data_IF_943792860049
#
_entry.id   IF_943792860049
#
_cell.length_a   1.000
_cell.length_b   1.000
_cell.length_c   1.000
_cell.angle_alpha   90.00
_cell.angle_beta   90.00
_cell.angle_gamma   90.00
#
_symmetry.space_group_name_H-M   'P 1'
#
loop_
_entity.id
_entity.type
_entity.pdbx_description
1 polymer ?
#
# COMPACT_ATOMS: atom_id res chain seq x y z
N UNK A 1 0.03 11.83 -3.67
CA UNK A 1 1.17 11.69 -3.42
C UNK A 1 1.60 10.62 -4.50
N UNK A 2 1.81 9.48 -4.07
CA UNK A 2 2.06 8.19 -4.61
C UNK A 2 1.69 8.16 -6.33
N UNK A 3 0.29 8.37 -6.47
CA UNK A 3 -0.15 8.45 -8.19
C UNK A 3 0.94 9.69 -8.74
N UNK A 4 1.59 10.95 -7.47
CA UNK A 4 2.07 11.65 -8.59
C UNK A 4 3.56 11.13 -8.88
N UNK A 5 4.16 10.54 -8.34
CA UNK A 5 5.58 9.95 -8.23
C UNK A 5 5.20 8.72 -9.58
N UNK A 6 4.55 7.95 -9.85
CA UNK A 6 4.09 6.98 -10.45
C UNK A 6 4.15 7.84 -11.92
N UNK A 7 3.55 8.80 -12.17
CA UNK A 7 3.23 9.44 -13.30
C UNK A 7 4.53 9.96 -13.50
N UNK A 8 5.24 10.55 -12.74
CA UNK A 8 6.74 11.17 -12.83
C UNK A 8 7.54 9.86 -13.72
N UNK A 9 7.47 8.51 -12.83
CA UNK A 9 8.58 7.44 -13.16
C UNK A 9 8.01 7.16 -14.76
N UNK A 10 7.02 6.80 -14.62
CA UNK A 10 6.08 6.55 -16.24
C UNK A 10 6.50 7.48 -17.54
N UNK A 11 6.26 8.96 -17.05
CA UNK A 11 6.68 9.94 -17.79
C UNK A 11 8.33 10.13 -18.45
N UNK A 12 9.19 9.27 -17.28
CA UNK A 12 10.94 9.53 -17.76
C UNK A 12 10.97 7.92 -18.56
N UNK A 13 10.17 7.25 -18.69
CA UNK A 13 10.64 5.83 -19.74
C UNK A 13 10.44 6.06 -21.27
N UNK A 14 9.64 7.57 -21.34
CA UNK A 14 10.11 7.87 -22.67
C UNK A 14 8.63 8.55 -23.33
N UNK A 15 8.70 9.44 -24.27
CA UNK A 15 8.03 10.72 -24.33
C UNK A 15 6.54 9.99 -25.16
N UNK A 16 6.39 9.10 -25.91
CA UNK A 16 5.06 8.54 -26.35
C UNK A 16 4.50 7.76 -25.06
N UNK A 17 5.26 6.41 -24.50
CA UNK A 17 4.63 5.86 -23.22
C UNK A 17 3.57 6.98 -22.24
N UNK A 18 5.02 7.68 -21.86
CA UNK A 18 4.33 8.45 -20.71
C UNK A 18 3.09 9.50 -21.14
N UNK A 19 2.47 9.58 -22.04
CA UNK A 19 1.38 10.33 -22.50
C UNK A 19 0.12 9.42 -22.36
N UNK A 20 0.17 8.32 -22.87
CA UNK A 20 -0.76 6.92 -22.96
C UNK A 20 -0.33 6.74 -21.47
N UNK A 21 -0.15 6.32 -20.55
CA UNK A 21 0.64 5.69 -19.22
C UNK A 21 -0.42 6.92 -18.00
N UNK A 22 0.09 8.49 -18.65
CA UNK A 22 -1.00 9.38 -17.62
C UNK A 22 -2.37 9.06 -18.23
N UNK A 23 -2.92 9.26 -18.98
CA UNK A 23 -4.12 8.96 -19.35
C UNK A 23 -4.71 7.33 -18.54
N UNK A 24 -4.05 6.47 -18.90
CA UNK A 24 -4.97 5.16 -17.84
C UNK A 24 -4.34 5.25 -16.63
N UNK A 25 -3.26 6.01 -15.46
CA UNK A 25 -3.51 6.29 -14.46
C UNK A 25 -4.66 7.50 -13.97
N UNK A 26 -5.12 8.57 -15.16
CA UNK A 26 -6.39 9.14 -15.07
C UNK A 26 -7.78 7.99 -14.96
N UNK A 27 -7.62 7.22 -16.11
CA UNK A 27 -9.08 6.21 -16.35
C UNK A 27 -9.06 5.08 -15.06
N UNK A 28 -8.13 4.78 -14.46
CA UNK A 28 -8.15 3.73 -13.43
C UNK A 28 -7.11 4.29 -11.90
N UNK A 29 -7.63 5.08 -11.41
CA UNK A 29 -6.93 5.60 -10.29
C UNK A 29 -6.58 4.98 -9.12
N UNK A 30 -7.75 3.75 -9.14
CA UNK A 30 -7.39 2.97 -7.96
C UNK A 30 -6.56 2.08 -8.29
N UNK A 31 -6.22 1.37 -9.06
CA UNK A 31 -5.18 0.61 -9.32
C UNK A 31 -3.95 1.01 -9.83
N UNK A 32 -4.07 1.91 -10.05
CA UNK A 32 -2.28 2.15 -10.05
C UNK A 32 -1.85 2.39 -8.85
N UNK A 33 -2.94 3.28 -7.85
CA UNK A 33 -2.28 3.72 -6.48
C UNK A 33 -2.51 2.63 -5.56
N UNK A 34 -2.44 1.13 -5.89
CA UNK A 34 -2.15 0.05 -5.28
C UNK A 34 -0.75 -0.64 -5.89
N UNK A 35 -0.45 -0.56 -7.03
CA UNK A 35 0.95 -0.34 -8.00
C UNK A 35 1.78 0.68 -7.62
N UNK A 36 1.29 1.52 -7.24
CA UNK A 36 2.33 2.78 -6.86
C UNK A 36 2.80 2.50 -5.27
N UNK A 37 1.94 1.84 -4.36
CA UNK A 37 2.18 1.56 -3.17
C UNK A 37 3.08 0.20 -3.00
N UNK A 38 3.19 -0.65 -3.92
CA UNK A 38 4.12 -1.57 -4.00
C UNK A 38 5.32 -1.27 -4.79
N UNK A 39 5.31 -0.56 -5.33
CA UNK A 39 6.64 -0.08 -5.89
C UNK A 39 7.38 0.66 -5.36
N UNK A 40 6.81 1.63 -4.34
CA UNK A 40 7.52 2.54 -3.36
C UNK A 40 7.88 1.28 -1.98
N UNK A 41 7.28 0.44 -2.07
CA UNK A 41 7.39 -0.30 -0.52
C UNK A 41 9.15 -1.05 -1.46
N UNK A 42 9.09 -1.72 -2.35
CA UNK A 42 10.64 -1.88 -3.13
C UNK A 42 11.83 -1.15 -3.44
N UNK A 43 11.31 0.41 -3.45
CA UNK A 43 12.13 1.80 -3.65
C UNK A 43 12.83 1.77 -2.45
N UNK A 44 11.93 2.04 -1.31
CA UNK A 44 11.96 1.86 0.41
C UNK A 44 13.40 1.34 0.89
N UNK A 45 12.96 -0.47 0.52
CA UNK A 45 13.90 -1.29 1.02
C UNK A 45 14.88 -1.20 0.12
N UNK A 46 15.17 -0.95 -1.17
CA UNK A 46 16.58 -0.75 -1.88
C UNK A 46 16.98 0.15 -1.60
N UNK A 47 16.38 1.53 -1.23
CA UNK A 47 17.52 2.62 -0.92
C UNK A 47 17.43 2.18 0.47
N UNK A 48 17.52 1.00 1.38
CA UNK A 48 17.89 0.83 3.15
C UNK A 48 17.45 1.39 4.13
N UNK A 49 15.70 1.58 3.60
CA UNK A 49 14.52 2.05 4.70
C UNK A 49 13.72 1.52 4.73
N UNK A 50 13.29 1.28 5.33
CA UNK A 50 12.49 0.40 6.67
C UNK A 50 10.69 0.65 5.98
N UNK A 51 10.36 -0.36 5.18
CA UNK A 51 8.76 -0.43 4.13
C UNK A 51 7.79 -0.10 5.20
N UNK A 52 8.25 -0.35 6.72
CA UNK A 52 7.38 -0.13 8.12
C UNK A 52 6.90 1.46 8.00
N UNK A 53 8.03 2.52 7.48
CA UNK A 53 7.73 4.12 7.07
C UNK A 53 6.65 4.32 6.40
N UNK A 54 6.38 3.27 5.67
CA UNK A 54 5.18 3.84 4.35
C UNK A 54 3.54 3.92 5.43
N UNK A 55 3.34 2.72 5.94
CA UNK A 55 2.25 1.98 6.70
C UNK A 55 2.35 3.57 7.68
N UNK A 56 3.07 3.83 8.74
CA UNK A 56 2.92 4.94 9.21
C UNK A 56 2.51 6.26 9.24
N UNK A 57 3.40 6.27 7.50
CA UNK A 57 3.08 7.46 6.84
C UNK A 57 1.68 7.69 6.71
N UNK A 58 1.42 6.88 5.54
CA UNK A 58 0.04 6.61 5.74
C UNK A 58 -1.52 6.56 6.38
N UNK A 59 -0.71 5.70 7.68
CA UNK A 59 -1.93 6.49 8.54
C UNK A 59 -2.02 7.56 9.48
N UNK A 60 -0.72 8.47 9.62
CA UNK A 60 -0.88 9.78 10.04
C UNK A 60 -1.88 10.90 8.62
N UNK A 61 -0.58 10.56 7.46
CA UNK A 61 -1.24 11.27 6.57
C UNK A 61 -2.89 10.96 5.85
N UNK A 62 -3.61 10.31 5.72
CA UNK A 62 -4.52 9.62 5.33
C UNK A 62 -5.87 9.45 6.10
N UNK A 63 -5.78 9.98 7.18
CA UNK A 63 -6.74 9.55 8.51
C UNK A 63 -8.49 9.20 7.64
N UNK A 64 -9.19 8.11 7.85
CA UNK A 64 -9.88 7.55 6.75
C UNK A 64 -11.22 8.43 7.57
N UNK A 65 -12.08 9.15 6.51
CA UNK A 65 -13.63 9.53 6.83
C UNK A 65 -14.26 8.08 7.19
N UNK A 66 -15.72 8.30 8.11
CA UNK A 66 -16.41 7.31 8.25
C UNK A 66 -16.66 6.76 6.80
N UNK A 67 -17.52 7.47 6.21
CA UNK A 67 -18.26 8.01 5.08
C UNK A 67 -17.69 7.70 3.89
N UNK A 68 -16.60 7.12 3.55
CA UNK A 68 -16.24 7.77 1.79
C UNK A 68 -16.57 6.60 0.45
N UNK A 69 -18.03 6.78 0.62
CA UNK A 69 -18.50 5.70 -0.26
C UNK A 69 -18.07 6.36 -2.06
N UNK A 70 -17.97 7.46 -2.10
CA UNK A 70 -18.00 8.05 -3.43
C UNK A 70 -16.05 8.61 -3.98
N UNK A 71 -15.53 8.43 -3.41
CA UNK A 71 -14.44 8.12 -3.37
C UNK A 71 -13.57 7.73 -4.72
N UNK A 72 -12.59 8.91 -5.52
CA UNK A 72 -12.09 8.14 -6.93
C UNK A 72 -11.02 7.11 -6.01
N UNK A 73 -10.42 7.61 -4.95
CA UNK A 73 -9.08 6.80 -4.17
C UNK A 73 -9.92 5.56 -3.88
N UNK A 74 -8.48 4.65 -3.52
CA UNK A 74 -8.96 3.39 -2.27
C UNK A 74 -9.06 4.00 -1.18
N UNK A 75 -10.00 3.25 -0.43
CA UNK A 75 -9.88 3.22 1.14
C UNK A 75 -8.67 2.93 1.82
N UNK A 76 -7.63 3.83 2.91
CA UNK A 76 -6.68 3.48 3.01
C UNK A 76 -6.36 2.60 4.27
N UNK A 77 -7.70 1.80 4.80
CA UNK A 77 -7.46 0.58 5.52
C UNK A 77 -7.07 -0.81 4.27
N UNK A 78 -8.10 -0.60 3.17
CA UNK A 78 -7.39 -1.67 1.95
C UNK A 78 -5.74 -1.28 1.56
N UNK A 79 -5.60 -0.17 1.06
CA UNK A 79 -4.38 0.10 0.96
C UNK A 79 -2.98 0.03 1.92
N UNK A 80 -3.24 -0.05 3.24
CA UNK A 80 -2.36 -0.65 3.97
C UNK A 80 -2.57 -1.94 4.23
N UNK A 81 -3.70 -2.31 3.95
CA UNK A 81 -3.79 -4.12 4.11
C UNK A 81 -2.78 -4.93 2.78
N UNK A 82 -2.94 -4.28 1.89
CA UNK A 82 -2.16 -5.06 1.22
C UNK A 82 -0.56 -4.23 0.26
N UNK A 83 -0.31 -2.92 1.74
CA UNK A 83 0.81 -2.89 1.66
C UNK A 83 1.68 -3.92 2.46
N UNK A 84 0.74 -4.30 3.87
CA UNK A 84 0.92 -4.75 4.31
C UNK A 84 1.21 -6.48 4.39
N UNK A 85 0.36 -6.81 3.55
CA UNK A 85 0.28 -8.60 2.82
C UNK A 85 1.57 -8.70 1.68
N UNK A 86 2.30 -7.60 0.97
CA UNK A 86 3.46 -7.31 0.48
C UNK A 86 4.29 -7.35 1.06
N UNK A 87 4.63 -6.65 1.87
CA UNK A 87 5.78 -6.76 3.09
C UNK A 87 6.02 -8.17 3.69
N UNK A 88 5.00 -8.84 4.43
CA UNK A 88 4.72 -9.84 4.63
C UNK A 88 5.28 -11.10 3.79
N UNK A 89 4.78 -10.93 2.47
CA UNK A 89 5.27 -11.89 1.31
C UNK A 89 6.82 -11.48 1.18
N UNK A 90 7.12 -10.69 0.94
CA UNK A 90 8.00 -10.39 0.18
C UNK A 90 9.77 -9.71 0.91
N UNK A 91 9.13 -9.35 2.22
CA UNK A 91 10.18 -8.39 2.96
C UNK A 91 9.71 -8.79 4.11
N UNK A 92 9.58 -9.98 4.87
CA UNK A 92 9.45 -10.64 6.30
C UNK A 92 10.22 -9.78 7.56
N UNK A 93 11.12 -9.55 7.32
CA UNK A 93 12.04 -9.73 7.71
C UNK A 93 11.86 -7.99 8.73
N UNK A 94 11.47 -7.19 8.12
CA UNK A 94 11.02 -5.94 8.61
C UNK A 94 9.85 -6.36 9.61
N UNK A 95 8.79 -7.03 9.40
CA UNK A 95 7.81 -7.16 10.41
C UNK A 95 8.00 -8.08 11.66
N UNK A 96 9.28 -8.83 11.44
CA UNK A 96 9.99 -9.08 12.71
C UNK A 96 10.54 -8.17 13.47
N UNK A 97 11.58 -7.51 12.91
CA UNK A 97 12.40 -6.62 13.88
C UNK A 97 11.62 -5.09 13.25
N UNK A 98 10.68 -4.81 13.98
CA UNK A 98 10.19 -4.08 13.63
C UNK A 98 10.22 -2.89 14.51
N UNK A 99 11.00 -1.37 13.70
CA UNK A 99 11.83 -0.26 14.65
C UNK A 99 10.48 0.86 14.94
N UNK A 100 9.43 0.29 14.57
CA UNK A 100 8.20 1.23 14.16
C UNK A 100 6.98 0.16 15.10
N UNK A 101 7.30 -0.30 16.56
CA UNK A 101 6.68 -1.40 17.03
C UNK A 101 5.87 -0.79 18.03
N UNK A 102 6.60 0.60 18.55
CA UNK A 102 6.12 1.54 19.68
C UNK A 102 5.36 2.68 19.12
N UNK A 103 5.57 2.69 17.67
CA UNK A 103 5.07 4.47 17.52
C UNK A 103 3.47 3.90 17.08
N UNK A 104 3.11 4.99 17.71
CA UNK A 104 1.09 5.68 17.93
C UNK A 104 0.43 5.63 16.79
N UNK A 105 1.12 5.44 15.37
CA UNK A 105 0.37 5.66 14.01
C UNK A 105 0.69 3.92 13.75
N UNK A 106 1.59 3.30 14.11
CA UNK A 106 1.98 1.85 13.53
C UNK A 106 0.60 0.95 14.28
N UNK A 107 0.74 1.32 15.85
CA UNK A 107 -0.16 0.83 17.06
C UNK A 107 -1.77 1.04 16.25
N UNK A 108 -1.99 2.10 16.01
CA UNK A 108 -3.21 2.49 15.15
C UNK A 108 -3.39 1.92 14.17
N UNK A 109 -2.92 1.65 12.97
CA UNK A 109 -3.22 0.58 11.96
C UNK A 109 -3.20 -1.19 12.76
N UNK A 110 -1.93 -1.13 13.28
CA UNK A 110 -2.72 -2.60 14.28
C UNK A 110 -4.27 -2.64 14.72
N UNK A 111 -4.85 -1.64 15.42
CA UNK A 111 -5.63 -1.85 15.81
C UNK A 111 -6.83 -1.86 15.02
N UNK A 112 -6.90 -0.98 13.99
CA UNK A 112 -7.75 -0.55 12.64
C UNK A 112 -7.95 -1.68 11.66
N UNK A 113 -6.82 -2.76 11.65
CA UNK A 113 -6.61 -3.40 10.83
C UNK A 113 -6.66 -5.15 11.06
N UNK A 114 -7.51 -5.44 12.33
CA UNK A 114 -7.66 -6.41 12.41
C UNK A 114 -8.19 -7.65 11.71
N UNK A 115 -9.52 -7.54 11.14
CA UNK A 115 -10.27 -7.73 10.35
C UNK A 115 -9.60 -8.39 8.72
N UNK A 116 -8.97 -7.10 8.15
CA UNK A 116 -7.68 -7.40 6.76
C UNK A 116 -6.78 -8.27 7.65
N UNK A 117 -5.95 -8.31 8.77
CA UNK A 117 -5.16 -9.07 9.09
C UNK A 117 -5.33 -10.77 9.28
N UNK A 118 -6.70 -10.93 10.07
CA UNK A 118 -7.34 -12.05 10.13
C UNK A 118 -7.55 -12.92 8.65
N UNK A 119 -7.98 -12.38 7.64
CA UNK A 119 -8.33 -12.44 6.27
C UNK A 119 -6.76 -12.89 5.77
N UNK A 120 -5.81 -12.09 5.83
CA UNK A 120 -4.10 -12.46 5.45
C UNK A 120 -3.71 -13.82 5.72
N UNK A 121 -4.23 -13.90 7.37
CA UNK A 121 -3.88 -15.42 8.38
C UNK A 121 -4.70 -16.56 7.71
N UNK A 122 -6.14 -16.26 7.57
CA UNK A 122 -6.76 -17.56 6.98
C UNK A 122 -6.64 -17.83 5.24
N UNK A 123 -6.22 -16.45 4.59
CA UNK A 123 -5.22 -17.48 3.17
C UNK A 123 -3.80 -17.64 3.23
N UNK A 124 -2.90 -17.67 4.60
CA UNK A 124 -2.05 -18.45 4.59
C UNK A 124 -1.64 -19.62 5.04
N UNK A 125 -2.52 -19.79 5.75
CA UNK A 125 -3.24 -21.14 6.57
C UNK A 125 -3.53 -22.17 5.32
N UNK A 126 -4.90 -21.97 4.95
CA UNK A 126 -5.09 -21.97 3.74
C UNK A 126 -4.69 -22.19 2.25
N UNK A 127 -3.29 -21.55 2.15
CA UNK A 127 -2.40 -21.80 1.32
C UNK A 127 -3.38 -21.21 -0.32
N UNK A 128 -3.99 -20.36 0.12
CA UNK A 128 -4.87 -19.62 -0.94
C UNK A 128 -4.22 -19.07 -1.68
N UNK A 129 -4.42 -19.00 -3.28
CA UNK A 129 -3.76 -17.72 -4.44
C UNK A 129 -4.88 -17.14 -4.53
N UNK A 130 -5.69 -16.89 -4.21
CA UNK A 130 -6.89 -16.01 -4.87
C UNK A 130 -6.78 -14.33 -3.85
N UNK A 131 -6.68 -13.69 -4.63
CA UNK A 131 -7.00 -12.10 -4.24
C UNK A 131 -7.57 -11.80 -3.01
N UNK A 132 -7.01 -11.05 -1.99
CA UNK A 132 -8.22 -11.12 -0.95
C UNK A 132 -9.25 -9.51 -1.14
N UNK A 133 -10.29 -9.44 -0.77
CA UNK A 133 -11.19 -8.21 -1.08
C UNK A 133 -10.87 -7.50 0.17
N UNK A 134 -10.14 -6.91 0.74
CA UNK A 134 -9.69 -6.07 1.40
C UNK A 134 -10.99 -5.04 1.54
N UNK A 135 -11.32 -4.47 3.07
CA UNK A 135 -12.34 -3.28 3.52
C UNK A 135 -11.64 -2.04 3.05
#
# INVERSE_FOLDING_TARGET
MARGILTALKSYDGYFNGYLSALQIKAAPKKFEIVADKRAVDYMVNAGYDPIGLITFIQKSCPQKRFDKISNKNLASKRLAIIYEYIYTKYPYFLVNNKYFENEHYQNFLLNSQNNRRMLLEKIKTGSKEELKYE
#
